data_IF_351318802507
#
_entry.id   IF_351318802507
#
_cell.length_a   1.000
_cell.length_b   1.000
_cell.length_c   1.000
_cell.angle_alpha   90.00
_cell.angle_beta   90.00
_cell.angle_gamma   90.00
#
_symmetry.space_group_name_H-M   'P 1'
#
loop_
_entity.id
_entity.type
_entity.pdbx_description
1 polymer ?
#
# COMPACT_ATOMS: atom_id res chain seq x y z
N UNK A 1 9.54 -16.74 -6.82
CA UNK A 1 9.24 -17.85 -6.88
C UNK A 1 7.50 -17.95 -7.25
N UNK A 2 7.32 -16.74 -7.71
CA UNK A 2 5.27 -16.59 -7.32
C UNK A 2 5.16 -17.27 -8.60
N UNK A 3 5.39 -17.18 -9.96
CA UNK A 3 4.67 -17.81 -10.87
C UNK A 3 4.61 -18.93 -11.61
N UNK A 4 4.98 -20.34 -10.95
CA UNK A 4 5.20 -21.51 -11.42
C UNK A 4 4.33 -22.50 -10.43
N UNK A 5 4.18 -23.21 -11.43
CA UNK A 5 4.34 -23.68 -12.43
C UNK A 5 3.32 -23.20 -13.24
N UNK A 6 4.27 -22.26 -14.59
CA UNK A 6 3.70 -21.79 -15.52
C UNK A 6 3.60 -22.83 -16.92
N UNK A 7 2.50 -22.89 -17.47
CA UNK A 7 1.59 -23.54 -18.45
C UNK A 7 1.27 -22.16 -19.51
N UNK A 8 0.08 -21.66 -18.80
CA UNK A 8 -0.35 -20.08 -19.89
C UNK A 8 0.45 -18.73 -19.06
N UNK A 9 1.38 -18.12 -19.36
CA UNK A 9 1.59 -16.99 -18.93
C UNK A 9 0.71 -15.65 -18.69
N UNK A 10 0.05 -15.79 -19.76
CA UNK A 10 -1.73 -14.46 -19.43
C UNK A 10 -2.41 -14.86 -18.13
N UNK A 11 -3.17 -16.11 -18.80
CA UNK A 11 -3.72 -16.76 -16.83
C UNK A 11 -2.84 -16.94 -16.03
N UNK A 12 -1.40 -16.98 -15.78
CA UNK A 12 -0.62 -16.85 -15.03
C UNK A 12 0.01 -15.24 -14.39
N UNK A 13 -0.60 -14.16 -15.02
CA UNK A 13 -0.36 -12.85 -14.95
C UNK A 13 -2.06 -12.46 -14.41
N UNK A 14 -3.00 -12.74 -15.31
CA UNK A 14 -4.49 -12.36 -14.61
C UNK A 14 -4.80 -13.10 -13.15
N UNK A 15 -4.72 -14.61 -12.67
CA UNK A 15 -4.52 -14.76 -12.06
C UNK A 15 -3.97 -14.71 -10.82
N UNK A 16 -2.45 -14.42 -11.12
CA UNK A 16 -1.85 -15.01 -9.26
C UNK A 16 -0.72 -14.06 -9.85
N UNK A 17 -0.47 -13.12 -10.65
CA UNK A 17 0.52 -12.06 -10.33
C UNK A 17 0.25 -10.60 -9.47
N UNK A 18 1.13 -9.92 -9.18
CA UNK A 18 0.62 -9.08 -7.99
C UNK A 18 1.66 -7.67 -8.74
N UNK A 19 1.40 -6.74 -7.78
CA UNK A 19 2.33 -5.26 -7.99
C UNK A 19 3.85 -5.73 -8.06
N UNK A 20 4.02 -6.64 -7.00
CA UNK A 20 5.22 -6.71 -6.67
C UNK A 20 6.57 -7.66 -8.02
N UNK A 21 5.27 -8.68 -9.02
CA UNK A 21 5.63 -9.01 -10.17
C UNK A 21 6.15 -7.70 -11.41
N UNK A 22 6.34 -6.86 -10.95
CA UNK A 22 6.24 -5.78 -12.18
C UNK A 22 7.73 -5.35 -12.13
N UNK A 23 8.98 -5.72 -12.71
CA UNK A 23 9.88 -5.46 -13.16
C UNK A 23 10.41 -4.30 -13.80
N UNK A 24 9.87 -3.77 -14.90
CA UNK A 24 10.10 -2.29 -15.81
C UNK A 24 8.90 -1.59 -16.07
N UNK A 25 8.82 -0.25 -15.76
CA UNK A 25 7.57 0.16 -16.54
C UNK A 25 8.48 1.59 -17.66
N UNK A 26 8.20 1.95 -18.95
CA UNK A 26 8.22 3.33 -19.86
C UNK A 26 7.02 4.09 -19.75
N UNK A 27 6.88 4.92 -19.85
CA UNK A 27 6.20 5.99 -20.58
C UNK A 27 6.58 6.93 -20.99
N UNK A 28 6.13 7.31 -21.94
CA UNK A 28 6.39 7.65 -23.55
C UNK A 28 8.01 7.43 -23.60
N UNK A 29 8.80 6.37 -23.62
CA UNK A 29 10.44 6.00 -23.59
C UNK A 29 11.30 6.35 -22.69
N UNK A 30 10.55 6.97 -21.41
CA UNK A 30 11.05 7.23 -20.53
C UNK A 30 10.82 6.36 -19.25
N UNK A 31 11.99 5.12 -18.73
CA UNK A 31 11.74 4.36 -17.46
C UNK A 31 11.20 5.24 -15.86
N UNK A 32 10.06 4.46 -15.74
CA UNK A 32 9.51 5.23 -14.55
C UNK A 32 9.52 3.81 -13.22
N UNK A 33 9.83 2.55 -13.66
CA UNK A 33 10.36 1.58 -12.90
C UNK A 33 11.05 0.73 -13.19
N UNK A 34 12.25 0.64 -12.59
CA UNK A 34 13.21 -0.30 -12.74
C UNK A 34 13.30 -0.97 -11.78
N UNK A 35 13.91 -2.47 -11.80
CA UNK A 35 14.11 -3.78 -10.61
C UNK A 35 12.92 -3.60 -9.42
N UNK A 36 11.62 -2.81 -10.34
CA UNK A 36 10.71 -3.42 -8.63
C UNK A 36 10.09 -2.21 -8.46
N UNK A 37 11.25 -0.98 -8.36
CA UNK A 37 11.06 -0.20 -7.76
C UNK A 37 10.77 1.24 -8.64
N UNK A 38 9.97 1.91 -8.01
CA UNK A 38 8.88 3.83 -8.58
C UNK A 38 10.22 4.38 -8.63
N UNK A 39 10.45 5.05 -9.89
CA UNK A 39 11.88 5.89 -10.38
C UNK A 39 11.16 7.25 -10.32
N UNK A 40 9.81 7.28 -10.52
CA UNK A 40 8.80 8.39 -11.35
C UNK A 40 8.15 9.21 -9.49
N UNK A 41 8.65 8.82 -8.34
CA UNK A 41 8.10 9.43 -6.78
C UNK A 41 8.50 8.97 -6.20
N UNK A 42 9.31 9.80 -4.88
CA UNK A 42 9.58 9.63 -3.58
C UNK A 42 9.13 8.32 -2.48
N UNK A 43 8.93 7.91 -2.65
CA UNK A 43 8.18 6.20 -1.88
C UNK A 43 8.05 6.57 -0.33
N UNK A 44 9.49 6.48 -0.15
CA UNK A 44 9.66 7.37 1.78
C UNK A 44 9.04 8.18 2.03
N UNK A 45 9.01 9.46 1.54
CA UNK A 45 8.56 10.84 1.77
C UNK A 45 7.15 10.55 1.27
N UNK A 46 6.58 9.58 0.31
CA UNK A 46 4.87 9.58 0.02
C UNK A 46 4.08 9.15 1.51
N UNK A 47 4.77 7.51 1.62
CA UNK A 47 4.50 7.19 2.79
C UNK A 47 4.51 7.84 4.14
N UNK A 48 5.80 8.64 4.30
CA UNK A 48 5.88 9.39 6.11
C UNK A 48 4.64 10.54 5.66
N UNK A 49 4.23 11.41 4.63
CA UNK A 49 3.08 11.91 4.71
C UNK A 49 1.59 11.43 4.78
N UNK A 50 1.71 9.99 4.35
CA UNK A 50 0.34 9.14 4.41
C UNK A 50 0.08 9.12 6.09
N UNK A 51 1.24 8.58 6.35
CA UNK A 51 1.49 8.04 8.20
C UNK A 51 0.96 9.97 9.27
N UNK A 52 1.60 10.47 8.63
CA UNK A 52 1.52 11.30 9.59
C UNK A 52 -0.30 12.82 8.87
N UNK A 53 -0.62 11.87 7.90
CA UNK A 53 -2.37 12.31 7.73
C UNK A 53 -2.71 11.66 8.32
N UNK A 54 -3.20 10.39 8.53
CA UNK A 54 -3.68 9.32 9.81
C UNK A 54 -3.20 9.77 11.10
N UNK A 55 -1.94 10.38 11.51
CA UNK A 55 -1.90 11.25 12.95
C UNK A 55 -2.68 12.29 13.14
N UNK A 56 -3.09 12.75 11.81
CA UNK A 56 -3.80 14.32 12.18
C UNK A 56 -5.25 13.30 12.00
N UNK A 57 -5.70 12.62 11.45
CA UNK A 57 -7.13 12.61 11.15
C UNK A 57 -7.47 11.45 12.56
N UNK A 58 -6.92 10.41 13.17
CA UNK A 58 -7.16 9.69 14.17
C UNK A 58 -7.97 10.09 15.49
N UNK A 59 -7.24 10.99 15.82
CA UNK A 59 -8.42 11.98 16.68
C UNK A 59 -8.93 13.02 16.65
N UNK A 60 -9.54 13.01 15.51
CA UNK A 60 -10.22 13.69 14.86
C UNK A 60 -11.53 12.91 14.47
N UNK A 61 -11.75 11.38 14.34
CA UNK A 61 -12.20 10.43 13.75
C UNK A 61 -13.55 10.29 14.62
N UNK A 62 -13.72 10.59 15.62
CA UNK A 62 -15.04 11.10 16.76
C UNK A 62 -16.20 11.84 16.26
N UNK A 63 -15.54 12.86 15.84
CA UNK A 63 -16.08 14.08 15.01
C UNK A 63 -17.33 13.67 13.78
N UNK A 64 -16.27 12.72 13.37
CA UNK A 64 -16.83 12.31 12.43
C UNK A 64 -17.80 10.88 12.19
N UNK A 65 -17.42 10.22 13.19
CA UNK A 65 -18.18 8.96 13.00
C UNK A 65 -19.91 9.34 13.73
N UNK A 66 -20.28 8.41 13.05
CA UNK A 66 -22.20 8.58 13.13
C UNK A 66 -22.24 8.16 14.87
N UNK A 67 -21.65 7.33 15.69
CA UNK A 67 -21.89 6.83 16.73
C UNK A 67 -20.65 7.46 17.67
N UNK A 68 -19.89 8.31 17.53
CA UNK A 68 -19.02 9.40 18.45
C UNK A 68 -17.36 8.30 18.89
N UNK A 69 -17.66 7.04 18.02
CA UNK A 69 -16.71 6.39 18.56
C UNK A 69 -15.12 6.96 17.95
N UNK A 70 -14.27 6.60 18.86
CA UNK A 70 -12.92 7.48 18.88
C UNK A 70 -12.13 5.99 17.78
N UNK A 71 -11.27 5.99 17.10
CA UNK A 71 -10.01 5.29 16.33
C UNK A 71 -10.11 3.90 16.92
N UNK A 72 -9.39 3.96 18.22
CA UNK A 72 -8.90 2.15 18.81
C UNK A 72 -10.18 1.46 19.31
N UNK A 73 -11.55 2.36 19.01
CA UNK A 73 -12.76 1.48 19.44
C UNK A 73 -13.22 0.91 18.16
N UNK A 74 -13.19 1.73 16.48
CA UNK A 74 -13.20 1.33 15.61
C UNK A 74 -12.17 0.49 15.11
N UNK A 75 -10.96 0.21 15.25
CA UNK A 75 -10.19 -0.41 15.00
C UNK A 75 -9.23 -0.82 16.14
N UNK A 76 -9.68 -1.65 17.04
CA UNK A 76 -8.62 -1.86 18.01
C UNK A 76 -7.18 -2.22 18.14
N UNK A 77 -6.10 -2.03 18.40
CA UNK A 77 -4.83 -2.74 18.28
C UNK A 77 -4.82 -3.60 18.58
N UNK A 78 -4.21 -5.10 17.83
CA UNK A 78 -4.41 -6.36 18.15
C UNK A 78 -4.08 -6.89 19.80
N UNK A 79 -2.79 -5.64 20.27
CA UNK A 79 -2.18 -5.96 21.41
C UNK A 79 -2.32 -4.64 21.82
N UNK A 80 -2.05 -5.28 23.83
CA UNK A 80 -2.30 -3.77 24.29
C UNK A 80 -1.06 -3.19 24.13
N UNK A 81 -1.00 -1.92 24.48
CA UNK A 81 -0.10 -1.16 24.70
C UNK A 81 0.97 -1.32 25.55
N UNK A 82 2.14 -1.52 24.74
CA UNK A 82 3.55 -2.53 25.62
C UNK A 82 4.17 -1.29 26.86
N UNK A 83 3.96 -2.07 28.43
CA UNK A 83 3.85 -1.30 29.49
C UNK A 83 5.19 -2.43 30.34
#
# INVERSE_FOLDING_TARGET
WGMTPLRDPVKNIVYNATAEDIERVWVAGRPVVEHGRVLAADEPAILAALQAGGERMWPRMERFDWAGRVADVLSPPTYPEWR
#
